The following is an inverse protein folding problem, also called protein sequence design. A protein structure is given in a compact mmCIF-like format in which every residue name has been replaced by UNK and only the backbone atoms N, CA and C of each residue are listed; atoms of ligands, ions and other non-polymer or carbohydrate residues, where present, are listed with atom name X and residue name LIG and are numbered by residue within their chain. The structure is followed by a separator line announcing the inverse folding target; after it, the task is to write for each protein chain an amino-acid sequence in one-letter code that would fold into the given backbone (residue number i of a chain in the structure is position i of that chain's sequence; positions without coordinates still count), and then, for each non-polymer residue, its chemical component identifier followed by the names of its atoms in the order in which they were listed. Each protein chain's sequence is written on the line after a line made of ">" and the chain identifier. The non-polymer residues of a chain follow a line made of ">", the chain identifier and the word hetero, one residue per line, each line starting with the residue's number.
data_IF_908110859538
#
_entry.id   IF_908110859538
#
_cell.length_a   1.000
_cell.length_b   1.000
_cell.length_c   1.000
_cell.angle_alpha   90.00
_cell.angle_beta   90.00
_cell.angle_gamma   90.00
#
_symmetry.space_group_name_H-M   'P 1'
#
loop_
_entity.id
_entity.type
_entity.pdbx_description
1 polymer ?
#
# COMPACT_ATOMS: atom_id res chain seq x y z
N UNK A 1 -20.18 60.22 33.77
CA UNK A 1 -20.38 60.84 32.12
C UNK A 1 -20.41 59.66 31.19
N UNK A 2 -21.76 59.92 31.46
CA UNK A 2 -22.80 59.41 30.36
C UNK A 2 -22.91 59.82 29.14
N UNK A 3 -22.13 59.05 28.22
CA UNK A 3 -22.64 59.35 26.84
C UNK A 3 -23.97 58.57 26.21
N UNK A 4 -25.07 59.67 25.66
CA UNK A 4 -25.99 59.73 24.95
C UNK A 4 -25.94 58.74 23.59
N UNK A 5 -27.26 57.83 23.43
CA UNK A 5 -26.86 57.00 22.46
C UNK A 5 -27.88 57.83 21.60
N UNK A 6 -28.00 58.41 20.35
CA UNK A 6 -28.80 58.93 19.31
C UNK A 6 -29.15 58.15 18.17
N UNK A 7 -30.80 57.64 17.81
CA UNK A 7 -30.69 56.49 17.02
C UNK A 7 -30.52 57.26 15.83
N UNK A 8 -30.07 56.87 14.84
CA UNK A 8 -30.38 57.30 13.09
C UNK A 8 -31.48 56.90 12.81
N UNK A 9 -32.45 57.90 11.86
CA UNK A 9 -33.77 57.69 11.35
C UNK A 9 -33.52 56.86 10.02
N UNK A 10 -34.27 55.73 9.89
CA UNK A 10 -34.46 54.81 8.71
C UNK A 10 -34.74 55.95 7.46
N UNK A 11 -34.20 55.56 6.17
CA UNK A 11 -33.83 55.70 4.91
C UNK A 11 -35.45 54.94 4.61
N UNK A 12 -35.72 55.71 4.02
CA UNK A 12 -37.09 54.99 3.12
C UNK A 12 -36.41 54.88 1.59
N UNK A 13 -36.10 53.98 0.51
CA UNK A 13 -35.68 53.52 -0.44
C UNK A 13 -36.58 52.80 -1.35
N UNK A 14 -37.65 53.27 -1.62
CA UNK A 14 -38.78 52.63 -2.84
C UNK A 14 -38.39 52.04 -3.77
N UNK A 15 -37.76 50.94 -4.08
CA UNK A 15 -37.20 50.41 -5.30
C UNK A 15 -38.16 49.53 -6.15
N UNK A 16 -38.48 49.84 -7.28
CA UNK A 16 -40.09 48.94 -7.99
C UNK A 16 -39.41 47.70 -7.88
N UNK A 17 -40.04 46.97 -7.55
CA UNK A 17 -40.51 45.13 -7.72
C UNK A 17 -41.02 44.74 -8.86
N UNK A 18 -40.01 44.14 -9.84
CA UNK A 18 -39.81 43.69 -10.87
C UNK A 18 -41.22 42.79 -10.60
N UNK A 19 -42.08 42.88 -11.73
CA UNK A 19 -42.95 41.72 -11.86
C UNK A 19 -42.60 40.33 -12.18
N UNK A 20 -43.21 39.12 -11.55
CA UNK A 20 -43.01 37.77 -12.43
C UNK A 20 -43.70 37.38 -13.56
N UNK A 21 -43.83 38.71 -14.91
CA UNK A 21 -44.73 38.42 -15.81
C UNK A 21 -43.40 39.00 -17.20
N UNK A 22 -42.45 38.94 -16.59
CA UNK A 22 -41.10 39.28 -17.48
C UNK A 22 -40.70 38.09 -18.04
N UNK A 23 -40.44 36.80 -17.17
CA UNK A 23 -39.61 36.04 -17.37
C UNK A 23 -39.76 34.66 -18.43
N UNK A 24 -40.48 35.60 -19.80
CA UNK A 24 -40.58 35.03 -20.58
C UNK A 24 -40.21 35.23 -21.79
N UNK A 25 -38.98 34.24 -22.29
CA UNK A 25 -38.51 34.16 -23.94
C UNK A 25 -37.09 34.82 -23.83
N UNK A 26 -35.95 33.81 -22.79
CA UNK A 26 -34.60 33.60 -23.42
C UNK A 26 -34.51 32.11 -23.54
N UNK A 27 -34.97 31.41 -24.49
CA UNK A 27 -34.64 29.85 -24.67
C UNK A 27 -33.02 30.31 -24.75
N UNK A 28 -31.95 29.89 -24.15
CA UNK A 28 -30.42 29.80 -24.13
C UNK A 28 -30.69 27.83 -24.56
N UNK A 29 -30.28 27.80 -25.80
CA UNK A 29 -30.34 26.55 -26.49
C UNK A 29 -28.85 25.99 -26.11
N UNK A 30 -28.53 25.66 -24.48
CA UNK A 30 -26.93 24.95 -24.55
C UNK A 30 -27.29 24.23 -25.48
N UNK A 31 -26.38 23.74 -26.04
CA UNK A 31 -25.76 22.53 -27.28
C UNK A 31 -25.05 21.92 -26.03
N UNK A 32 -25.74 20.82 -25.07
CA UNK A 32 -24.74 19.81 -24.42
C UNK A 32 -23.79 19.21 -25.77
N UNK A 33 -22.56 19.45 -25.35
CA UNK A 33 -21.77 19.01 -26.06
C UNK A 33 -21.52 17.64 -24.76
N UNK A 34 -21.75 16.78 -25.33
CA UNK A 34 -21.48 15.54 -24.71
C UNK A 34 -19.84 14.85 -25.14
N UNK A 35 -18.85 15.86 -24.66
CA UNK A 35 -17.44 15.10 -24.74
C UNK A 35 -18.11 14.00 -23.99
N UNK A 36 -17.36 12.72 -24.76
CA UNK A 36 -17.04 11.50 -24.30
C UNK A 36 -16.01 11.53 -23.65
N UNK A 37 -15.77 11.58 -21.76
CA UNK A 37 -14.95 11.57 -21.23
C UNK A 37 -14.18 10.34 -21.31
N UNK A 38 -13.10 10.46 -22.40
CA UNK A 38 -12.10 8.92 -22.87
C UNK A 38 -11.84 8.36 -21.05
N UNK A 39 -12.28 7.10 -21.10
CA UNK A 39 -12.40 6.33 -19.99
C UNK A 39 -10.91 6.80 -19.60
N UNK A 40 -10.72 7.12 -18.09
CA UNK A 40 -9.40 7.44 -17.36
C UNK A 40 -8.61 5.85 -17.54
N UNK A 41 -7.57 6.27 -18.04
CA UNK A 41 -6.63 4.96 -17.95
C UNK A 41 -6.39 4.68 -16.22
N UNK A 42 -7.03 3.81 -15.59
CA UNK A 42 -6.44 3.90 -14.59
C UNK A 42 -4.30 3.81 -14.36
N UNK A 43 -4.20 4.45 -14.02
CA UNK A 43 -2.89 4.63 -13.60
C UNK A 43 -2.80 3.61 -12.67
N UNK A 44 -1.73 2.48 -12.76
CA UNK A 44 -1.31 1.38 -12.11
C UNK A 44 -0.33 2.06 -10.86
N UNK A 45 0.43 1.65 -10.23
CA UNK A 45 1.44 2.28 -9.56
C UNK A 45 2.57 1.98 -10.03
N UNK A 46 3.76 3.06 -10.09
CA UNK A 46 5.07 2.40 -10.59
C UNK A 46 5.95 2.63 -9.88
N UNK A 47 6.05 1.05 -9.51
CA UNK A 47 7.53 0.79 -8.34
C UNK A 47 9.21 0.21 -9.27
N UNK A 48 9.92 1.50 -8.73
CA UNK A 48 10.79 1.54 -9.00
C UNK A 48 11.62 0.47 -8.38
N UNK A 49 12.51 -0.81 -8.45
CA UNK A 49 13.61 -0.72 -7.43
C UNK A 49 15.35 -0.68 -8.17
N UNK A 50 16.10 -0.20 -7.15
CA UNK A 50 17.20 0.54 -7.42
C UNK A 50 18.27 0.19 -6.51
N UNK A 51 19.72 0.08 -7.02
CA UNK A 51 20.44 0.18 -6.01
C UNK A 51 21.33 1.02 -6.54
N UNK A 52 21.17 2.59 -5.57
CA UNK A 52 22.07 3.54 -5.82
C UNK A 52 23.54 3.38 -5.93
N UNK A 53 24.32 4.52 -6.80
CA UNK A 53 25.78 4.71 -7.14
C UNK A 53 26.52 4.96 -5.72
N UNK A 54 27.57 4.30 -5.25
CA UNK A 54 27.97 3.98 -4.15
C UNK A 54 27.74 2.61 -3.21
N UNK A 55 26.37 2.24 -3.27
CA UNK A 55 26.13 1.48 -2.46
C UNK A 55 26.40 -0.10 -3.11
N UNK A 56 26.81 -0.94 -2.06
CA UNK A 56 26.65 -2.55 -2.57
C UNK A 56 25.44 -2.76 -3.33
N UNK A 57 25.55 -3.47 -4.58
CA UNK A 57 24.30 -4.30 -4.82
C UNK A 57 24.08 -5.85 -4.78
N UNK A 58 22.92 -5.48 -4.09
CA UNK A 58 23.14 -7.41 -3.39
C UNK A 58 22.41 -7.87 -4.52
N UNK A 59 22.73 -9.49 -4.12
CA UNK A 59 21.61 -10.30 -5.04
C UNK A 59 20.63 -10.96 -4.76
N UNK A 60 20.29 -10.01 -3.31
CA UNK A 60 18.84 -10.98 -2.81
C UNK A 60 17.58 -9.86 -2.20
N UNK A 61 17.66 -8.72 -2.43
CA UNK A 61 16.96 -7.20 -2.13
C UNK A 61 17.37 -6.65 -2.94
N UNK A 62 16.58 -4.80 -2.94
CA UNK A 62 17.16 -4.19 -3.55
C UNK A 62 17.48 -3.44 -2.45
N UNK A 63 17.91 -2.45 -2.21
CA UNK A 63 18.74 -0.93 -1.61
C UNK A 63 17.84 -0.24 -1.46
N UNK A 64 16.52 0.49 -2.70
CA UNK A 64 15.72 1.43 -2.66
C UNK A 64 14.29 0.77 -3.36
N UNK A 65 13.34 0.97 -2.92
CA UNK A 65 12.23 0.36 -3.87
C UNK A 65 10.90 1.78 -3.50
N UNK A 66 10.94 2.48 -4.58
CA UNK A 66 10.32 3.76 -4.62
C UNK A 66 8.71 3.15 -5.35
N UNK A 67 7.51 4.25 -4.70
CA UNK A 67 6.59 3.81 -5.25
C UNK A 67 5.68 5.01 -5.39
N UNK A 68 4.97 5.25 -6.84
CA UNK A 68 4.52 6.69 -6.93
C UNK A 68 3.37 6.10 -7.54
N UNK A 69 2.53 7.22 -7.87
CA UNK A 69 0.94 7.19 -8.54
C UNK A 69 -0.22 6.08 -7.62
N UNK A 70 -0.99 6.50 -8.01
CA UNK A 70 -2.51 5.16 -7.14
C UNK A 70 -2.36 4.31 -6.85
N UNK A 71 -2.26 3.55 -5.34
CA UNK A 71 -2.26 2.43 -5.23
C UNK A 71 -2.82 2.03 -3.87
N UNK A 72 -2.84 0.43 -3.36
CA UNK A 72 -3.43 0.18 -1.95
C UNK A 72 -2.20 -0.01 -1.24
N UNK A 73 -1.78 0.25 -0.17
CA UNK A 73 -0.71 -0.17 0.36
C UNK A 73 -1.40 -1.57 1.22
N UNK A 74 -0.73 -2.64 1.58
CA UNK A 74 -1.06 -3.91 2.21
C UNK A 74 -0.18 -4.47 2.76
N UNK A 75 -0.25 -4.13 4.43
CA UNK A 75 0.60 -4.76 5.44
C UNK A 75 -0.07 -6.23 6.01
N UNK A 76 1.44 -7.14 5.65
CA UNK A 76 0.70 -8.35 6.37
C UNK A 76 1.53 -8.45 7.81
N UNK A 77 1.00 -9.18 8.61
CA UNK A 77 1.10 -9.56 10.25
C UNK A 77 2.46 -11.08 10.03
N UNK A 78 3.34 -10.66 10.99
CA UNK A 78 4.17 -11.61 10.95
C UNK A 78 3.66 -12.84 10.53
N UNK A 79 4.25 -13.65 9.59
CA UNK A 79 4.18 -14.95 9.47
C UNK A 79 4.97 -15.97 10.07
N UNK A 80 4.35 -17.00 10.40
CA UNK A 80 5.39 -18.28 11.08
C UNK A 80 5.36 -19.35 10.48
N UNK A 81 6.58 -20.54 10.86
CA UNK A 81 5.90 -21.70 10.32
C UNK A 81 4.97 -22.78 10.68
N UNK A 82 3.59 -22.21 11.18
CA UNK A 82 2.41 -22.73 11.81
C UNK A 82 1.28 -23.05 10.35
N UNK A 83 0.93 -23.63 10.02
CA UNK A 83 -0.67 -23.91 9.24
C UNK A 83 -1.23 -23.38 9.99
N UNK A 84 -2.72 -23.64 9.25
CA UNK A 84 -3.96 -22.88 9.49
C UNK A 84 -4.65 -24.13 10.69
N UNK A 85 -3.87 -25.43 10.58
CA UNK A 85 -4.97 -26.29 12.25
C UNK A 85 -3.92 -25.98 13.33
N UNK A 86 -3.02 -25.16 12.80
CA UNK A 86 -2.05 -24.70 14.22
C UNK A 86 -0.83 -25.96 14.07
N UNK A 87 -0.67 -26.49 13.57
CA UNK A 87 0.32 -27.17 13.48
C UNK A 87 1.31 -26.67 12.99
N UNK A 88 3.14 -26.68 13.75
CA UNK A 88 4.00 -25.74 13.64
C UNK A 88 5.50 -26.99 12.26
N UNK A 89 5.48 -26.62 11.40
CA UNK A 89 6.67 -27.55 10.47
C UNK A 89 8.04 -27.51 11.30
N UNK A 90 9.08 -29.03 10.68
CA UNK A 90 10.15 -29.31 11.89
C UNK A 90 10.96 -28.80 10.52
N UNK A 91 12.02 -28.05 11.73
CA UNK A 91 13.40 -27.48 10.91
C UNK A 91 12.56 -26.20 10.31
N UNK A 92 14.10 -25.67 10.22
CA UNK A 92 14.06 -24.41 9.62
C UNK A 92 13.64 -24.16 7.98
N UNK A 93 14.05 -25.34 6.83
CA UNK A 93 13.46 -25.48 6.08
C UNK A 93 12.24 -25.43 5.27
N UNK A 94 11.41 -26.13 6.11
CA UNK A 94 10.05 -26.79 5.82
C UNK A 94 9.09 -25.25 6.40
N UNK A 95 9.75 -24.77 7.69
CA UNK A 95 9.29 -23.46 8.41
C UNK A 95 8.97 -22.47 7.48
N UNK A 96 10.51 -22.63 6.98
CA UNK A 96 10.82 -21.26 5.91
C UNK A 96 9.40 -21.22 4.30
N UNK A 97 8.99 -22.91 4.22
CA UNK A 97 8.18 -23.11 3.20
C UNK A 97 7.11 -22.65 3.28
N UNK A 98 6.71 -23.01 4.70
CA UNK A 98 5.26 -22.95 5.72
C UNK A 98 5.00 -20.98 5.56
N UNK A 99 6.39 -20.45 5.80
CA UNK A 99 6.17 -18.86 6.14
C UNK A 99 5.59 -18.16 4.71
N UNK A 100 6.36 -18.93 3.93
CA UNK A 100 5.94 -18.38 2.25
C UNK A 100 4.92 -19.00 1.84
N UNK A 101 4.34 -20.12 2.06
CA UNK A 101 3.29 -20.47 1.84
C UNK A 101 1.52 -19.32 2.18
N UNK A 102 1.84 -19.17 4.02
CA UNK A 102 1.20 -18.38 4.49
C UNK A 102 0.98 -17.02 3.74
N UNK A 103 2.21 -16.14 3.28
CA UNK A 103 2.15 -15.10 2.57
C UNK A 103 1.34 -14.86 1.24
N UNK A 104 1.83 -16.09 0.63
CA UNK A 104 1.11 -16.45 -0.50
C UNK A 104 -0.19 -16.24 -0.20
N UNK A 105 -0.94 -17.23 0.76
CA UNK A 105 -2.61 -16.98 0.76
C UNK A 105 -2.96 -15.68 0.94
N UNK A 106 -2.34 -14.89 1.85
CA UNK A 106 -2.80 -13.54 2.80
C UNK A 106 -2.14 -12.51 1.41
N UNK A 107 -1.26 -12.69 0.69
CA UNK A 107 -1.57 -11.90 -0.41
C UNK A 107 -2.77 -11.99 -1.74
N UNK A 108 -3.10 -13.33 -2.12
CA UNK A 108 -4.01 -13.75 -2.87
C UNK A 108 -5.65 -13.62 -2.25
N UNK A 109 -5.47 -13.41 -0.85
CA UNK A 109 -7.22 -12.94 -0.01
C UNK A 109 -7.54 -11.24 -0.58
N UNK A 110 -6.33 -10.21 -0.73
CA UNK A 110 -6.51 -9.31 -1.00
C UNK A 110 -5.93 -8.75 -2.52
N UNK A 111 -6.14 -10.17 -3.84
CA UNK A 111 -5.67 -9.91 -4.97
C UNK A 111 -4.40 -9.51 -5.57
N UNK A 112 -3.21 -10.03 -4.50
CA UNK A 112 -2.32 -9.69 -5.02
C UNK A 112 -0.87 -10.67 -5.45
N UNK A 113 0.38 -10.87 -5.27
CA UNK A 113 0.89 -12.01 -5.35
C UNK A 113 2.49 -11.39 -4.98
N UNK A 114 3.58 -12.61 -5.00
CA UNK A 114 4.75 -11.95 -4.56
C UNK A 114 5.33 -10.72 -5.44
N UNK A 115 4.74 -10.36 -6.24
CA UNK A 115 5.28 -9.62 -7.71
C UNK A 115 5.00 -7.73 -6.82
N UNK A 116 3.95 -8.14 -5.81
CA UNK A 116 3.51 -6.75 -5.60
C UNK A 116 4.35 -6.53 -3.82
N UNK A 117 5.33 -7.60 -3.71
CA UNK A 117 6.02 -7.64 -2.08
C UNK A 117 6.86 -6.21 -2.30
N UNK A 118 7.14 -5.22 -2.00
CA UNK A 118 8.50 -4.31 -1.90
C UNK A 118 9.02 -4.38 -0.70
N UNK A 119 8.77 -5.26 0.47
CA UNK A 119 9.41 -4.77 1.74
C UNK A 119 9.06 -6.10 2.25
N UNK A 120 10.27 -6.83 2.59
CA UNK A 120 10.01 -8.23 3.98
C UNK A 120 10.76 -7.42 4.74
N UNK A 121 10.26 -8.23 5.92
CA UNK A 121 11.25 -7.90 7.76
C UNK A 121 11.21 -9.54 8.02
N UNK A 122 12.74 -9.64 8.46
CA UNK A 122 12.57 -11.09 8.64
C UNK A 122 13.14 -10.75 10.31
N UNK A 123 12.66 -11.62 11.14
CA UNK A 123 12.91 -12.10 12.62
C UNK A 123 13.74 -13.07 12.35
N UNK A 124 14.91 -14.18 13.04
CA UNK A 124 15.30 -14.82 12.73
C UNK A 124 16.35 -15.19 14.20
N UNK A 125 16.13 -16.54 14.71
CA UNK A 125 16.84 -17.32 15.71
C UNK A 125 17.94 -18.09 15.19
N UNK A 126 18.92 -17.55 14.98
CA UNK A 126 20.43 -18.14 15.12
C UNK A 126 20.74 -18.24 13.41
N UNK A 127 21.06 -16.85 12.70
CA UNK A 127 21.00 -16.35 11.20
C UNK A 127 22.14 -17.74 10.66
N UNK A 128 23.51 -17.57 11.83
CA UNK A 128 24.42 -18.83 10.64
C UNK A 128 24.07 -19.85 10.22
N UNK A 129 22.83 -20.62 11.02
CA UNK A 129 22.56 -21.95 11.13
C UNK A 129 21.32 -21.80 10.54
N UNK A 130 20.02 -20.80 10.04
CA UNK A 130 19.34 -20.85 9.74
C UNK A 130 18.92 -20.27 7.93
N UNK A 131 19.73 -18.95 8.36
CA UNK A 131 19.92 -18.22 7.19
C UNK A 131 20.39 -19.22 5.71
N UNK A 132 20.88 -19.92 5.81
CA UNK A 132 21.54 -20.50 4.47
C UNK A 132 19.75 -21.04 3.55
N UNK A 133 19.21 -21.96 4.19
CA UNK A 133 18.51 -22.73 3.92
C UNK A 133 17.07 -21.98 3.83
N UNK A 134 16.77 -20.67 4.45
CA UNK A 134 15.52 -19.65 4.49
C UNK A 134 15.85 -19.04 2.97
N UNK A 135 17.03 -18.96 2.75
CA UNK A 135 17.34 -17.62 1.74
C UNK A 135 16.93 -18.34 0.14
N UNK A 136 17.80 -19.76 0.35
CA UNK A 136 17.21 -20.92 -0.57
C UNK A 136 15.58 -20.58 -1.03
N UNK A 137 15.06 -20.81 0.31
CA UNK A 137 13.30 -21.49 0.07
C UNK A 137 13.00 -20.03 -0.56
N UNK A 138 13.41 -19.03 0.13
CA UNK A 138 12.75 -17.46 -0.57
C UNK A 138 12.95 -16.78 -1.53
N UNK A 139 14.42 -17.51 -2.01
CA UNK A 139 14.50 -17.17 -3.85
C UNK A 139 13.57 -17.88 -4.48
N UNK A 140 13.17 -18.80 -4.57
CA UNK A 140 12.34 -19.68 -5.75
C UNK A 140 10.74 -19.03 -5.49
N UNK A 141 10.66 -17.79 -4.87
CA UNK A 141 9.51 -17.19 -4.33
C UNK A 141 9.75 -16.26 -5.06
N UNK A 142 10.41 -15.37 -5.28
CA UNK A 142 11.06 -14.05 -5.97
C UNK A 142 11.72 -14.39 -7.41
N UNK A 143 10.61 -14.73 -8.75
CA UNK A 143 11.64 -15.04 -10.16
C UNK A 143 11.74 -13.94 -10.43
N UNK A 144 11.90 -12.80 -10.56
CA UNK A 144 12.03 -11.60 -11.09
C UNK A 144 13.18 -11.09 -10.05
N UNK A 145 14.59 -11.27 -10.38
CA UNK A 145 15.38 -10.77 -10.06
C UNK A 145 16.03 -9.32 -10.15
N UNK A 146 15.00 -8.89 -11.30
CA UNK A 146 15.59 -7.40 -11.39
C UNK A 146 14.58 -6.39 -10.28
N UNK A 147 13.55 -7.02 -9.64
CA UNK A 147 12.04 -6.67 -8.77
C UNK A 147 12.40 -7.06 -7.56
N UNK A 148 13.45 -7.46 -7.22
CA UNK A 148 13.09 -7.85 -5.58
C UNK A 148 13.13 -7.06 -4.45
N UNK A 149 12.05 -7.49 -3.45
CA UNK A 149 11.43 -6.46 -2.29
C UNK A 149 13.36 -5.52 -1.81
N UNK A 150 12.92 -4.84 -1.29
CA UNK A 150 14.01 -3.91 0.36
C UNK A 150 13.66 -5.24 1.26
N UNK A 151 14.45 -5.20 2.07
CA UNK A 151 14.70 -6.59 3.00
C UNK A 151 15.61 -5.85 4.29
N UNK A 152 15.09 -6.57 5.03
CA UNK A 152 15.76 -6.46 6.63
C UNK A 152 16.06 -7.87 6.94
N UNK A 153 16.82 -8.45 7.65
CA UNK A 153 16.87 -9.75 8.09
C UNK A 153 17.48 -9.56 9.90
N UNK A 154 17.15 -9.59 10.76
CA UNK A 154 17.77 -9.60 11.98
C UNK A 154 18.12 -10.96 13.01
N UNK A 155 18.69 -11.62 13.58
CA UNK A 155 18.57 -12.13 14.92
C UNK A 155 17.88 -11.67 15.74
N UNK A 156 16.72 -12.27 16.05
CA UNK A 156 16.44 -12.17 17.73
C UNK A 156 16.70 -13.37 18.47
N UNK A 157 16.26 -13.33 19.67
CA UNK A 157 16.38 -13.96 20.78
C UNK A 157 15.61 -14.96 20.75
N UNK A 158 14.35 -14.22 20.73
CA UNK A 158 12.48 -15.47 20.73
C UNK A 158 12.44 -15.07 19.99
N UNK A 159 10.76 -15.88 19.59
CA UNK A 159 9.92 -15.13 18.67
C UNK A 159 8.54 -15.86 20.05
N UNK A 160 7.68 -15.29 19.29
CA UNK A 160 6.00 -16.00 20.38
C UNK A 160 6.06 -17.34 20.89
N UNK A 161 6.26 -17.92 20.11
CA UNK A 161 6.63 -19.44 20.26
C UNK A 161 7.66 -20.46 20.28
N UNK A 162 8.16 -20.50 21.03
CA UNK A 162 9.65 -20.67 21.60
C UNK A 162 10.08 -22.48 20.07
N UNK A 163 9.17 -22.92 19.80
CA UNK A 163 9.18 -23.66 18.54
C UNK A 163 9.50 -22.96 17.36
N UNK A 164 9.21 -21.84 17.22
CA UNK A 164 9.20 -20.77 15.37
C UNK A 164 10.71 -20.57 15.49
N UNK A 165 11.29 -20.75 14.14
CA UNK A 165 13.01 -20.48 14.16
C UNK A 165 12.59 -18.83 13.17
N UNK A 166 11.61 -18.68 12.55
CA UNK A 166 11.78 -17.64 12.10
C UNK A 166 10.14 -17.05 11.51
N UNK A 167 10.05 -15.29 11.51
CA UNK A 167 8.59 -14.75 11.21
C UNK A 167 9.77 -13.63 10.01
N UNK A 168 7.90 -13.45 9.32
CA UNK A 168 8.28 -13.18 7.93
C UNK A 168 6.89 -12.34 7.97
N UNK A 169 7.42 -10.47 8.17
CA UNK A 169 6.67 -9.67 7.79
C UNK A 169 6.69 -9.44 6.70
N UNK A 170 5.41 -8.84 5.90
CA UNK A 170 5.54 -8.11 4.22
C UNK A 170 4.98 -7.11 4.23
N UNK A 171 5.32 -6.16 3.45
CA UNK A 171 4.52 -5.15 2.52
C UNK A 171 4.25 -4.88 1.26
N UNK A 172 3.30 -5.19 0.82
CA UNK A 172 3.18 -5.36 -0.65
C UNK A 172 2.51 -4.32 -1.33
N UNK A 173 2.39 -3.49 -2.80
CA UNK A 173 1.78 -2.12 -3.53
C UNK A 173 0.75 -2.96 -4.64
N UNK A 174 -0.42 -3.09 -4.25
CA UNK A 174 -1.68 -3.11 -5.49
C UNK A 174 -1.79 -1.87 -5.60
N UNK A 175 -2.71 -2.40 -7.44
CA UNK A 175 -3.55 -1.60 -7.90
C UNK A 175 -4.22 -1.02 -7.38
N UNK A 176 -5.31 0.08 -7.90
CA UNK A 176 -6.59 0.62 -6.88
C UNK A 176 -7.49 -0.52 -6.92
N UNK A 177 -8.47 -0.71 -6.24
CA UNK A 177 -9.44 -1.48 -7.00
C UNK A 177 -10.35 -0.61 -8.09
N UNK A 178 -10.87 -1.65 -8.68
CA UNK A 178 -11.90 -0.90 -9.75
C UNK A 178 -13.24 -0.53 -9.44
#
# INVERSE_FOLDING_TARGET
>A
MTAEFTPASPATDDEPVASRRDFVAAAVTVAAAAGAAAPAQAQTANVRHTNPQGMSVPAAYSQVVEVNGPHRVVYLAGQTGQDANGKIAQGIHDQAVQVMENIKIALASVGGGFEHVVKLNTYMLDIDAHGPAYREVRASYFSNKAALPASTLLQVSRLANPMYLLEVEALAILPPRA
#
